data_IF_313790974402
#
_entry.id   IF_313790974402
#
_cell.length_a   1.000
_cell.length_b   1.000
_cell.length_c   1.000
_cell.angle_alpha   90.00
_cell.angle_beta   90.00
_cell.angle_gamma   90.00
#
_symmetry.space_group_name_H-M   'P 1'
#
loop_
_entity.id
_entity.type
_entity.pdbx_description
1 polymer ?
#
# COMPACT_ATOMS: atom_id res chain seq x y z
N UNK A 1 -0.52 15.75 23.59
CA UNK A 1 -0.05 15.53 22.02
C UNK A 1 1.07 16.45 21.83
N UNK A 2 0.51 18.04 21.66
CA UNK A 2 1.14 18.63 20.89
C UNK A 2 3.06 18.90 21.71
N UNK A 3 3.42 18.49 23.27
CA UNK A 3 4.51 18.37 23.36
C UNK A 3 5.44 16.85 22.71
N UNK A 4 4.30 16.11 22.33
CA UNK A 4 5.45 14.76 21.69
C UNK A 4 5.44 14.92 20.26
N UNK A 5 4.66 15.49 19.43
CA UNK A 5 5.02 16.16 18.15
C UNK A 5 5.91 17.06 18.09
N UNK A 6 6.30 18.04 19.22
CA UNK A 6 7.50 19.25 19.15
C UNK A 6 8.53 18.38 19.31
N UNK A 7 8.54 17.37 20.34
CA UNK A 7 9.99 16.34 20.21
C UNK A 7 10.15 15.33 19.04
N UNK A 8 8.88 15.02 18.52
CA UNK A 8 9.19 14.39 17.46
C UNK A 8 9.69 15.44 16.42
N UNK A 9 9.09 16.12 15.77
CA UNK A 9 10.01 17.37 14.85
C UNK A 9 11.38 18.15 15.28
N UNK A 10 11.60 18.51 16.53
CA UNK A 10 12.49 18.32 17.19
C UNK A 10 13.72 17.40 16.88
N UNK A 11 13.09 16.10 17.20
CA UNK A 11 14.35 15.18 16.39
C UNK A 11 14.87 15.07 15.35
N UNK A 12 13.61 14.94 13.89
CA UNK A 12 13.71 14.80 12.60
C UNK A 12 14.79 16.28 12.58
N UNK A 13 14.94 17.66 13.02
CA UNK A 13 15.12 18.99 12.53
C UNK A 13 16.80 18.38 12.78
N UNK A 14 16.66 18.00 14.42
CA UNK A 14 18.23 17.68 14.91
C UNK A 14 19.42 16.57 13.98
N UNK A 15 18.75 15.62 13.56
CA UNK A 15 18.62 14.11 12.93
C UNK A 15 19.34 15.00 11.39
N UNK A 16 18.59 15.73 10.94
CA UNK A 16 18.74 16.23 9.45
C UNK A 16 19.98 17.05 9.46
N UNK A 17 20.02 18.55 10.45
CA UNK A 17 21.28 19.19 11.03
C UNK A 17 22.88 18.36 11.45
N UNK A 18 22.58 17.49 12.25
CA UNK A 18 23.96 16.58 12.44
C UNK A 18 24.34 15.49 11.25
N UNK A 19 23.43 14.81 10.64
CA UNK A 19 23.22 13.94 8.74
C UNK A 19 24.20 15.33 7.95
N UNK A 20 23.66 16.73 7.74
CA UNK A 20 24.04 17.79 7.39
C UNK A 20 25.52 18.06 7.27
N UNK A 21 25.51 18.34 8.97
CA UNK A 21 26.84 18.85 9.31
C UNK A 21 28.00 17.81 9.30
N UNK A 22 27.88 16.29 9.42
CA UNK A 22 28.67 15.06 9.23
C UNK A 22 29.14 15.01 7.32
N UNK A 23 27.85 14.99 6.76
CA UNK A 23 28.04 14.62 4.90
C UNK A 23 28.32 15.79 3.93
N UNK A 24 28.36 17.15 4.39
CA UNK A 24 27.87 18.44 3.68
C UNK A 24 28.85 18.59 2.71
N UNK A 25 30.40 17.92 2.74
CA UNK A 25 31.35 18.08 2.07
C UNK A 25 31.14 16.91 0.98
N UNK A 26 30.25 16.05 0.83
CA UNK A 26 29.76 14.85 0.49
C UNK A 26 28.97 14.91 -0.51
N UNK A 27 28.11 15.63 -0.75
CA UNK A 27 26.89 16.18 -1.67
C UNK A 27 26.74 16.01 -3.16
N UNK A 28 28.05 15.61 -3.73
CA UNK A 28 28.05 15.38 -5.41
C UNK A 28 28.94 13.87 -5.73
N UNK A 29 29.74 13.02 -4.68
CA UNK A 29 30.13 11.57 -5.06
C UNK A 29 29.15 10.38 -6.04
N UNK A 30 29.86 10.42 -6.68
CA UNK A 30 29.01 9.37 -8.02
C UNK A 30 28.98 8.12 -7.17
N UNK A 31 29.65 8.00 -6.25
CA UNK A 31 29.63 6.23 -5.65
C UNK A 31 29.52 7.36 -3.84
N UNK A 32 28.80 6.33 -3.04
CA UNK A 32 29.05 7.02 -1.48
C UNK A 32 28.07 7.25 -1.09
N UNK A 33 28.29 8.40 0.33
CA UNK A 33 26.97 8.49 0.85
C UNK A 33 26.81 10.02 0.44
N UNK A 34 25.74 10.71 0.08
CA UNK A 34 25.50 12.14 -0.16
C UNK A 34 24.59 12.68 0.72
N UNK A 35 24.70 14.12 0.91
CA UNK A 35 23.43 14.49 1.81
C UNK A 35 23.02 15.78 0.91
N UNK A 36 21.75 15.93 0.80
CA UNK A 36 21.22 17.49 0.49
C UNK A 36 20.17 17.61 1.05
N UNK A 37 19.51 18.57 0.85
CA UNK A 37 18.36 19.06 2.09
C UNK A 37 17.06 18.16 1.96
N UNK A 38 17.19 17.61 3.04
CA UNK A 38 15.84 16.58 3.59
C UNK A 38 16.32 15.10 2.45
N UNK A 39 17.12 15.02 2.21
CA UNK A 39 17.55 13.68 1.19
C UNK A 39 19.06 13.28 1.67
N UNK A 40 18.80 12.15 1.84
CA UNK A 40 20.26 11.14 1.93
C UNK A 40 20.16 10.10 1.21
N UNK A 41 21.70 10.03 0.48
CA UNK A 41 21.43 9.14 -0.64
C UNK A 41 22.97 8.11 -0.68
N UNK A 42 22.63 6.87 -0.55
CA UNK A 42 23.76 5.99 -0.58
C UNK A 42 23.64 5.30 -2.37
N UNK A 43 24.90 5.70 -2.88
CA UNK A 43 25.13 5.36 -4.33
C UNK A 43 26.02 4.65 -4.50
N UNK A 44 25.95 3.30 -5.22
CA UNK A 44 26.82 2.38 -5.14
C UNK A 44 26.69 1.77 -6.97
N UNK A 45 27.63 1.32 -7.47
CA UNK A 45 28.28 0.23 -8.89
C UNK A 45 28.34 -0.81 -8.50
N UNK A 46 28.43 -1.27 -7.69
CA UNK A 46 28.62 -3.00 -6.96
C UNK A 46 27.74 -3.50 -7.32
N UNK A 47 26.09 -3.08 -7.52
CA UNK A 47 24.83 -4.28 -7.71
C UNK A 47 25.12 -4.02 -9.62
N UNK A 48 25.57 -3.07 -10.50
CA UNK A 48 25.39 -3.40 -11.76
C UNK A 48 25.96 -4.35 -12.24
N UNK A 49 26.87 -5.00 -12.10
CA UNK A 49 27.21 -6.07 -12.52
C UNK A 49 25.89 -7.15 -12.35
N UNK A 50 25.66 -7.43 -11.42
CA UNK A 50 24.30 -8.44 -10.78
C UNK A 50 22.97 -8.09 -11.57
N UNK A 51 23.08 -6.67 -12.20
CA UNK A 51 21.54 -6.09 -12.91
C UNK A 51 22.14 -6.96 -14.22
N UNK A 52 23.01 -6.33 -14.47
CA UNK A 52 23.91 -6.59 -16.22
C UNK A 52 23.86 -8.60 -16.68
N UNK A 53 23.83 -9.16 -15.60
CA UNK A 53 23.78 -10.75 -15.81
C UNK A 53 22.63 -10.79 -15.49
N UNK A 54 21.22 -10.54 -14.88
CA UNK A 54 20.28 -10.97 -14.82
C UNK A 54 19.87 -10.61 -16.15
N UNK A 55 19.76 -9.14 -16.81
CA UNK A 55 19.45 -9.08 -18.17
C UNK A 55 19.94 -9.38 -18.93
N UNK A 56 21.22 -9.81 -19.29
CA UNK A 56 21.76 -10.67 -20.24
C UNK A 56 22.22 -12.13 -20.34
N UNK A 57 21.65 -13.11 -19.31
CA UNK A 57 20.72 -14.30 -18.83
C UNK A 57 19.11 -14.39 -20.04
N UNK A 58 18.47 -13.50 -19.83
CA UNK A 58 17.14 -13.93 -20.41
C UNK A 58 16.66 -12.88 -20.85
N UNK A 59 17.54 -11.85 -22.02
CA UNK A 59 17.51 -10.44 -22.72
C UNK A 59 15.72 -10.47 -23.52
N UNK A 60 15.80 -11.32 -24.39
CA UNK A 60 14.62 -11.82 -24.77
C UNK A 60 13.31 -11.97 -23.72
N UNK A 61 13.42 -12.40 -23.06
CA UNK A 61 12.42 -12.34 -22.10
C UNK A 61 12.24 -10.94 -21.08
N UNK A 62 13.12 -10.39 -21.08
CA UNK A 62 13.05 -9.03 -20.30
C UNK A 62 12.41 -7.86 -21.32
N UNK A 63 12.61 -8.23 -22.70
CA UNK A 63 11.99 -7.29 -23.54
C UNK A 63 10.63 -7.71 -24.27
N UNK A 64 10.13 -9.28 -23.92
CA UNK A 64 8.62 -9.44 -23.70
C UNK A 64 8.02 -8.44 -22.44
N UNK A 65 8.80 -9.14 -21.71
CA UNK A 65 7.81 -8.66 -20.20
C UNK A 65 7.56 -6.57 -20.26
N UNK A 66 8.80 -5.79 -20.99
CA UNK A 66 8.92 -5.03 -20.70
C UNK A 66 7.87 -3.75 -21.93
N UNK A 67 7.60 -5.07 -22.76
CA UNK A 67 6.77 -4.93 -24.00
C UNK A 67 5.11 -5.13 -23.36
N UNK A 68 5.00 -6.21 -22.54
CA UNK A 68 3.71 -6.38 -21.84
C UNK A 68 3.55 -5.04 -20.91
N UNK A 69 4.79 -4.71 -20.11
CA UNK A 69 4.75 -3.66 -19.17
C UNK A 69 3.94 -2.24 -20.02
N UNK A 70 4.26 -2.01 -20.95
CA UNK A 70 3.43 -0.74 -21.81
C UNK A 70 2.54 -1.20 -22.36
N UNK A 71 1.82 -2.25 -22.44
CA UNK A 71 0.00 -2.29 -23.03
C UNK A 71 -0.60 -1.76 -21.73
N UNK A 72 -0.40 -2.74 -20.53
CA UNK A 72 -0.63 -2.82 -18.83
C UNK A 72 -0.03 -1.33 -18.61
N UNK A 73 0.34 -0.91 -18.58
CA UNK A 73 1.00 1.00 -18.31
C UNK A 73 -0.19 1.51 -18.67
N UNK A 74 -0.49 1.47 -20.21
CA UNK A 74 -1.55 2.40 -20.69
C UNK A 74 -3.22 1.88 -19.94
N UNK A 75 -3.03 0.43 -19.92
CA UNK A 75 -4.69 0.12 -19.62
C UNK A 75 -4.76 0.50 -17.77
N UNK A 76 -3.73 0.09 -16.90
CA UNK A 76 -3.36 0.63 -15.60
C UNK A 76 -3.61 2.12 -15.46
N UNK A 77 -2.98 3.02 -16.54
CA UNK A 77 -3.62 4.41 -16.18
C UNK A 77 -4.93 4.78 -16.67
N UNK A 78 -5.54 4.09 -17.82
CA UNK A 78 -6.86 4.38 -17.79
C UNK A 78 -7.57 4.35 -16.86
N UNK A 79 -7.14 2.99 -15.85
CA UNK A 79 -8.02 2.11 -15.01
C UNK A 79 -7.87 3.39 -13.87
N UNK A 80 -6.65 3.86 -13.14
CA UNK A 80 -6.51 4.74 -12.35
C UNK A 80 -7.23 5.97 -12.19
N UNK A 81 -7.01 6.75 -13.14
CA UNK A 81 -8.03 7.69 -14.03
C UNK A 81 -9.24 8.08 -13.52
N UNK A 82 -9.77 6.37 -14.32
CA UNK A 82 -11.16 6.37 -13.89
C UNK A 82 -11.66 6.14 -12.49
N UNK A 83 -10.67 5.63 -11.68
CA UNK A 83 -11.27 4.88 -10.32
C UNK A 83 -11.02 6.15 -9.79
N UNK A 84 -10.05 6.88 -9.57
CA UNK A 84 -9.94 8.15 -9.23
C UNK A 84 -10.63 9.40 -9.29
N UNK A 85 -11.44 9.34 -10.52
CA UNK A 85 -12.77 10.28 -11.22
C UNK A 85 -14.02 9.56 -10.29
N UNK A 86 -14.08 8.11 -10.13
CA UNK A 86 -15.03 7.84 -9.50
C UNK A 86 -14.97 7.96 -7.92
N UNK A 87 -14.03 8.25 -7.51
CA UNK A 87 -13.78 8.12 -6.09
C UNK A 87 -13.82 9.93 -5.80
N UNK A 88 -13.29 11.09 -6.35
CA UNK A 88 -13.63 12.24 -6.67
C UNK A 88 -15.08 12.63 -6.61
N UNK A 89 -15.74 12.03 -7.71
CA UNK A 89 -17.22 12.22 -7.76
C UNK A 89 -18.10 12.11 -6.50
N UNK A 90 -17.70 10.88 -5.87
CA UNK A 90 -18.78 10.32 -4.81
C UNK A 90 -18.18 11.38 -3.83
N UNK A 91 -16.72 11.57 -3.37
CA UNK A 91 -16.16 12.34 -2.35
C UNK A 91 -16.94 13.86 -2.29
N UNK A 92 -16.94 14.14 -3.66
CA UNK A 92 -18.08 15.77 -4.04
C UNK A 92 -19.26 15.00 -3.22
N UNK A 93 -20.48 14.27 -4.17
CA UNK A 93 -21.78 14.08 -3.64
C UNK A 93 -21.82 13.60 -2.17
N UNK A 94 -21.01 13.23 -1.35
CA UNK A 94 -20.72 12.60 -0.25
C UNK A 94 -20.49 14.07 0.86
N UNK A 95 -20.06 15.11 0.02
CA UNK A 95 -19.37 16.34 0.79
C UNK A 95 -18.33 15.61 1.83
N UNK A 96 -17.59 14.92 1.52
CA UNK A 96 -16.29 14.63 1.91
C UNK A 96 -16.89 13.59 3.09
N UNK A 97 -17.74 13.31 3.22
CA UNK A 97 -18.17 12.12 4.28
C UNK A 97 -17.89 10.96 3.93
N UNK A 98 -17.66 10.38 2.56
CA UNK A 98 -16.84 8.80 1.84
C UNK A 98 -15.35 8.49 2.18
N UNK A 99 -15.40 7.74 2.72
CA UNK A 99 -14.03 7.11 2.27
C UNK A 99 -12.89 7.28 1.21
N UNK A 100 -12.07 8.39 1.51
CA UNK A 100 -11.19 8.70 0.07
C UNK A 100 -9.87 7.85 0.62
N UNK A 101 -9.03 8.57 -0.74
CA UNK A 101 -8.07 8.03 -0.68
C UNK A 101 -6.99 7.70 0.44
N UNK A 102 -6.30 6.59 1.55
CA UNK A 102 -5.77 6.80 2.53
C UNK A 102 -3.92 7.20 2.52
N UNK A 103 -3.65 7.71 3.19
CA UNK A 103 -1.97 8.07 2.73
C UNK A 103 -1.19 6.42 3.33
N UNK A 104 -0.52 6.25 2.84
CA UNK A 104 0.54 5.02 3.22
C UNK A 104 1.54 5.49 4.12
N UNK A 105 1.17 5.14 5.73
CA UNK A 105 2.02 5.78 6.98
C UNK A 105 2.42 5.11 7.07
N UNK A 106 3.58 3.40 7.62
CA UNK A 106 3.99 2.83 8.42
C UNK A 106 3.94 3.09 9.97
N UNK A 107 3.11 2.70 11.07
CA UNK A 107 3.07 2.99 12.28
C UNK A 107 1.68 3.34 11.98
N UNK A 108 1.11 4.29 11.56
CA UNK A 108 0.16 4.98 11.60
C UNK A 108 -1.54 4.39 10.64
N UNK A 109 -1.17 4.27 9.50
CA UNK A 109 -2.30 3.94 8.76
C UNK A 109 -2.02 2.42 7.97
N UNK A 110 -0.90 2.12 8.43
CA UNK A 110 -0.34 1.00 8.05
C UNK A 110 0.64 -0.01 9.26
N UNK A 111 0.43 -1.13 9.82
CA UNK A 111 1.29 -1.87 10.62
C UNK A 111 2.63 -1.52 10.42
N UNK A 112 3.89 -0.78 11.23
CA UNK A 112 5.13 -0.50 10.58
C UNK A 112 5.85 -2.07 10.21
N UNK A 113 6.21 -2.47 11.04
CA UNK A 113 7.20 -3.79 10.34
C UNK A 113 6.68 -4.59 8.82
N UNK A 114 5.46 -4.77 9.37
CA UNK A 114 4.75 -5.79 7.92
C UNK A 114 4.68 -4.79 7.12
N UNK A 115 4.09 -3.21 6.98
CA UNK A 115 4.28 -2.21 6.10
C UNK A 115 5.75 -1.58 5.54
N UNK A 116 6.76 -2.14 6.43
CA UNK A 116 8.20 -1.51 6.21
C UNK A 116 8.81 -2.69 5.26
N UNK A 117 8.65 -3.91 5.45
CA UNK A 117 8.83 -5.17 4.45
C UNK A 117 8.33 -5.40 3.34
N UNK A 118 6.63 -4.59 3.50
CA UNK A 118 6.22 -4.36 2.03
C UNK A 118 6.36 -2.82 1.29
N UNK A 119 6.48 -1.99 1.92
CA UNK A 119 7.73 -0.87 1.07
C UNK A 119 8.74 -1.46 0.47
N UNK A 120 9.77 -2.05 1.41
CA UNK A 120 11.33 -2.14 1.01
C UNK A 120 10.84 -3.49 -0.22
N UNK A 121 9.74 -4.43 -0.37
CA UNK A 121 9.62 -5.34 -1.16
C UNK A 121 9.31 -4.44 -2.81
N UNK A 122 8.16 -3.61 -2.74
CA UNK A 122 7.73 -2.71 -3.67
C UNK A 122 8.96 -1.96 -4.33
N UNK A 123 9.67 -1.29 -3.47
CA UNK A 123 10.89 -0.55 -4.02
C UNK A 123 12.10 -0.98 -4.63
N UNK A 124 12.49 -2.22 -3.91
CA UNK A 124 13.16 -3.39 -4.47
C UNK A 124 13.00 -3.75 -5.98
N UNK A 125 11.79 -4.82 -6.09
CA UNK A 125 11.25 -5.01 -7.11
C UNK A 125 11.03 -3.84 -8.80
N UNK A 126 10.17 -2.91 -7.97
CA UNK A 126 10.14 -1.81 -8.54
C UNK A 126 11.36 -1.12 -9.77
N UNK A 127 12.82 -0.66 -8.71
CA UNK A 127 13.72 -0.15 -9.24
C UNK A 127 14.96 -0.93 -9.92
N UNK A 128 14.61 -2.55 -9.92
CA UNK A 128 15.63 -3.75 -10.02
C UNK A 128 15.08 -3.92 -11.46
N UNK A 129 13.22 -3.74 -11.72
CA UNK A 129 12.59 -4.24 -12.93
C UNK A 129 13.09 -2.98 -14.20
N UNK A 130 12.95 -1.59 -13.88
CA UNK A 130 13.53 -0.41 -14.37
C UNK A 130 15.20 -0.69 -15.01
N UNK A 131 15.69 -0.92 -14.23
CA UNK A 131 17.42 -1.46 -14.09
C UNK A 131 17.35 -2.46 -15.38
N UNK A 132 17.13 -4.10 -15.12
CA UNK A 132 17.06 -4.58 -15.77
C UNK A 132 16.23 -4.70 -17.42
N UNK A 133 15.00 -4.10 -17.25
CA UNK A 133 14.87 -3.76 -18.42
C UNK A 133 15.60 -2.69 -19.40
N UNK A 134 16.28 -1.80 -18.49
CA UNK A 134 17.34 -0.75 -19.78
C UNK A 134 18.53 -1.55 -19.83
N UNK A 135 19.16 -2.34 -19.00
CA UNK A 135 19.99 -2.76 -19.58
C UNK A 135 20.11 -4.10 -21.11
N UNK A 136 18.84 -4.49 -20.49
CA UNK A 136 17.88 -5.47 -21.58
C UNK A 136 17.79 -5.02 -23.21
N UNK A 137 17.64 -3.58 -23.01
CA UNK A 137 17.68 -2.77 -24.60
C UNK A 137 19.15 -2.08 -24.56
N UNK A 138 19.78 -2.33 -23.62
CA UNK A 138 21.29 -1.91 -23.93
C UNK A 138 21.64 -0.33 -23.48
N UNK A 139 20.71 0.10 -22.75
CA UNK A 139 21.01 1.43 -22.02
C UNK A 139 21.95 1.39 -20.91
N UNK A 140 22.89 2.47 -20.38
CA UNK A 140 23.80 2.36 -19.57
C UNK A 140 22.79 3.17 -18.25
N UNK A 141 23.89 1.99 -17.04
CA UNK A 141 22.81 2.74 -15.91
C UNK A 141 24.27 3.41 -14.73
N UNK A 142 24.02 4.06 -14.40
CA UNK A 142 24.99 5.20 -13.81
C UNK A 142 25.41 4.73 -12.30
N UNK A 143 24.24 4.48 -11.86
CA UNK A 143 24.59 3.88 -9.57
C UNK A 143 22.98 2.86 -10.09
N UNK A 144 22.95 2.81 -8.43
CA UNK A 144 21.66 1.93 -8.01
C UNK A 144 21.95 2.40 -6.01
N UNK A 145 20.69 2.70 -5.63
CA UNK A 145 21.25 3.07 -4.17
C UNK A 145 20.16 3.34 -3.53
N UNK A 146 20.18 3.51 -2.20
CA UNK A 146 19.00 3.83 -1.35
C UNK A 146 19.02 5.49 -1.33
N UNK A 147 17.92 6.11 -0.88
CA UNK A 147 17.32 6.93 -0.58
C UNK A 147 16.25 7.35 0.65
N UNK A 148 16.87 8.45 1.39
CA UNK A 148 16.00 8.47 2.54
C UNK A 148 15.61 9.85 2.55
N UNK A 149 14.03 10.11 2.11
CA UNK A 149 13.59 11.39 1.93
C UNK A 149 12.82 11.99 3.19
N UNK A 150 13.33 12.89 3.74
CA UNK A 150 12.93 13.53 5.13
C UNK A 150 12.54 12.30 6.02
N UNK A 151 12.11 11.08 6.22
CA UNK A 151 11.78 10.02 6.91
C UNK A 151 11.44 8.96 6.10
N UNK A 152 11.24 8.83 4.84
CA UNK A 152 10.69 8.29 3.90
C UNK A 152 11.62 7.42 3.50
N UNK A 153 11.83 6.15 3.34
CA UNK A 153 13.02 5.42 2.67
C UNK A 153 12.73 4.52 1.59
N UNK A 154 13.64 4.71 0.48
CA UNK A 154 13.04 4.56 -0.63
C UNK A 154 14.33 3.75 -1.02
N UNK A 155 14.60 3.09 -2.57
CA UNK A 155 15.01 2.80 -3.64
C UNK A 155 15.80 3.43 -4.89
N UNK A 156 16.42 3.46 -5.65
CA UNK A 156 16.31 3.97 -7.01
C UNK A 156 17.52 2.93 -7.74
N UNK A 157 17.08 3.05 -9.12
CA UNK A 157 18.38 2.83 -10.01
C UNK A 157 18.13 4.45 -11.30
N UNK A 158 19.59 4.42 -11.42
CA UNK A 158 19.57 5.68 -12.08
C UNK A 158 20.37 5.12 -13.62
N UNK A 159 19.33 4.68 -14.86
CA UNK A 159 19.71 4.84 -15.57
C UNK A 159 20.31 6.04 -16.28
N UNK A 160 20.76 5.97 -17.38
CA UNK A 160 21.90 7.32 -18.15
C UNK A 160 20.21 8.37 -18.92
N UNK A 161 20.31 8.89 -18.03
CA UNK A 161 18.93 10.13 -18.63
C UNK A 161 19.10 11.06 -20.15
N UNK A 162 20.60 11.02 -20.61
CA UNK A 162 20.71 11.31 -21.54
C UNK A 162 20.82 10.70 -22.90
N UNK A 163 21.04 9.33 -22.56
CA UNK A 163 21.07 8.33 -23.49
C UNK A 163 19.47 7.74 -23.70
N UNK A 164 18.89 8.16 -22.22
CA UNK A 164 17.61 7.36 -22.43
C UNK A 164 16.66 8.42 -22.91
N UNK A 165 16.75 9.52 -23.13
CA UNK A 165 15.88 10.27 -23.87
C UNK A 165 16.54 10.27 -25.31
N UNK A 166 17.53 9.88 -26.00
CA UNK A 166 17.78 9.71 -27.03
C UNK A 166 17.35 8.26 -27.56
N UNK A 167 17.10 7.79 -26.52
CA UNK A 167 16.58 5.97 -27.41
C UNK A 167 15.15 6.01 -28.13
N UNK A 168 14.62 4.74 -28.62
CA UNK A 168 13.40 5.37 -29.30
C UNK A 168 12.16 4.92 -28.37
N UNK A 169 11.17 5.73 -28.60
CA UNK A 169 9.98 5.76 -27.92
C UNK A 169 9.67 4.66 -27.05
N UNK A 170 9.92 3.26 -27.91
CA UNK A 170 9.38 2.15 -27.67
C UNK A 170 10.42 1.60 -26.00
N UNK A 171 11.39 2.15 -26.76
CA UNK A 171 12.55 1.84 -25.47
C UNK A 171 12.23 2.64 -24.19
N UNK A 172 12.01 3.89 -24.05
CA UNK A 172 11.40 4.80 -22.98
C UNK A 172 10.74 3.98 -22.31
N UNK A 173 9.51 3.58 -23.31
CA UNK A 173 8.57 2.90 -22.63
C UNK A 173 7.97 1.73 -21.70
N UNK A 174 9.19 1.53 -22.58
CA UNK A 174 9.47 -0.02 -21.86
C UNK A 174 9.99 -0.35 -20.55
N UNK A 175 11.29 0.92 -20.41
CA UNK A 175 11.79 1.42 -18.41
C UNK A 175 10.50 1.72 -18.34
N UNK A 176 10.11 2.78 -18.32
CA UNK A 176 8.61 3.31 -17.46
C UNK A 176 7.77 2.53 -17.46
N UNK A 177 7.42 1.17 -18.13
CA UNK A 177 5.95 0.55 -18.12
C UNK A 177 6.85 -0.96 -16.88
N UNK A 178 8.10 -0.88 -17.01
CA UNK A 178 8.47 -2.33 -16.57
C UNK A 178 8.59 -2.18 -14.81
N UNK A 179 8.73 -0.83 -14.30
CA UNK A 179 8.62 -0.86 -13.00
C UNK A 179 6.91 -1.08 -12.43
N UNK A 180 6.50 -0.48 -12.68
CA UNK A 180 4.62 -1.19 -12.18
C UNK A 180 4.04 -2.03 -12.74
N UNK A 181 4.43 -2.83 -13.76
CA UNK A 181 4.70 -4.64 -14.11
C UNK A 181 4.53 -5.39 -13.26
N UNK A 182 6.33 -4.77 -12.37
CA UNK A 182 6.60 -5.91 -11.75
C UNK A 182 5.72 -5.83 -10.23
N UNK A 183 5.31 -4.63 -10.04
CA UNK A 183 4.65 -4.79 -8.60
C UNK A 183 3.30 -5.31 -9.04
N UNK A 184 2.80 -5.11 -9.66
CA UNK A 184 1.75 -6.05 -10.27
C UNK A 184 1.90 -7.46 -9.78
N UNK A 185 2.93 -7.95 -10.77
CA UNK A 185 3.33 -9.53 -10.99
C UNK A 185 3.72 -9.62 -8.82
N UNK A 186 4.44 -9.32 -8.65
CA UNK A 186 4.84 -8.99 -7.08
C UNK A 186 3.60 -9.37 -6.44
N UNK A 187 2.70 -8.54 -6.59
CA UNK A 187 1.17 -8.75 -5.98
C UNK A 187 0.68 -9.83 -6.07
N UNK A 188 0.35 -10.33 -7.77
CA UNK A 188 -0.47 -11.43 -7.92
C UNK A 188 0.42 -12.65 -7.31
N UNK A 189 1.82 -12.91 -7.20
CA UNK A 189 2.45 -13.60 -6.18
C UNK A 189 2.23 -13.66 -5.02
N UNK A 190 2.43 -12.68 -4.74
CA UNK A 190 1.91 -12.86 -3.01
C UNK A 190 0.51 -12.97 -2.85
N UNK A 191 -0.58 -12.74 -3.20
CA UNK A 191 -1.93 -13.23 -3.25
C UNK A 191 -1.96 -14.63 -4.08
N UNK A 192 -1.59 -15.18 -4.72
CA UNK A 192 -1.73 -16.64 -4.90
C UNK A 192 -0.61 -17.39 -4.01
N UNK A 193 0.30 -16.89 -3.25
CA UNK A 193 0.87 -17.67 -2.34
C UNK A 193 -0.25 -17.55 -1.27
N UNK A 194 -0.74 -16.62 -0.57
CA UNK A 194 -1.73 -16.27 0.16
C UNK A 194 -2.71 -17.61 -0.01
N UNK A 195 -3.52 -17.82 -0.87
CA UNK A 195 -4.31 -17.92 -1.11
C UNK A 195 -4.19 -20.38 -1.50
N UNK A 196 -3.54 -20.18 -2.38
CA UNK A 196 -2.94 -21.30 -2.27
C UNK A 196 -1.76 -22.43 -1.34
N UNK A 197 -1.41 -21.52 -0.92
CA UNK A 197 -0.38 -21.96 0.12
C UNK A 197 -0.63 -21.56 1.46
N UNK A 198 -0.96 -20.38 1.86
CA UNK A 198 -1.07 -20.51 3.42
C UNK A 198 -2.70 -20.59 3.93
N UNK A 199 -4.18 -20.02 2.79
CA UNK A 199 -5.06 -20.41 3.16
C UNK A 199 -6.00 -21.69 3.95
N UNK A 200 -5.67 -22.64 3.07
CA UNK A 200 -5.70 -23.98 3.33
C UNK A 200 -5.56 -24.60 4.72
N UNK A 201 -4.12 -23.62 5.22
CA UNK A 201 -3.49 -24.12 6.46
C UNK A 201 -4.42 -23.70 7.75
N UNK A 202 -5.38 -22.84 7.46
CA UNK A 202 -5.98 -21.72 8.16
C UNK A 202 -7.54 -22.40 8.38
N UNK A 203 -8.05 -22.36 9.68
CA UNK A 203 -9.37 -22.71 9.77
C UNK A 203 -10.03 -21.51 10.52
N UNK A 204 -11.72 -21.20 10.45
CA UNK A 204 -12.53 -19.98 11.48
C UNK A 204 -12.34 -21.07 12.47
N UNK A 205 -12.42 -20.23 13.41
CA UNK A 205 -12.46 -20.33 15.02
C UNK A 205 -13.05 -19.72 16.18
N UNK A 206 -13.66 -18.85 15.50
CA UNK A 206 -14.33 -18.02 16.55
C UNK A 206 -14.64 -16.21 16.03
N UNK A 207 -14.99 -15.41 16.60
CA UNK A 207 -15.17 -14.18 15.95
C UNK A 207 -13.77 -13.20 16.79
N UNK A 208 -13.03 -12.59 16.28
CA UNK A 208 -12.12 -11.71 17.19
C UNK A 208 -13.39 -10.17 17.12
N UNK A 209 -13.22 -9.75 18.39
CA UNK A 209 -13.88 -8.37 17.92
C UNK A 209 -12.83 -7.33 18.40
N UNK A 210 -12.67 -6.93 16.99
CA UNK A 210 -12.01 -5.75 16.38
C UNK A 210 -12.20 -4.51 17.11
N UNK A 211 -13.08 -4.52 17.77
CA UNK A 211 -13.12 -3.00 18.58
C UNK A 211 -14.39 -2.64 18.94
N UNK A 212 -14.78 -1.81 20.25
CA UNK A 212 -15.78 -2.00 20.96
C UNK A 212 -16.55 -0.34 20.38
N UNK A 213 -17.97 -0.08 20.01
CA UNK A 213 -18.54 1.01 19.80
C UNK A 213 -18.69 1.67 20.98
N UNK A 214 -18.67 2.51 21.27
CA UNK A 214 -18.68 3.36 22.34
C UNK A 214 -20.85 3.21 22.96
N UNK A 215 -20.94 3.79 23.80
CA UNK A 215 -22.26 3.94 24.43
C UNK A 215 -22.84 2.79 23.81
N UNK A 216 -22.56 1.29 23.68
CA UNK A 216 -23.70 0.74 22.88
C UNK A 216 -23.39 -0.46 24.23
N UNK A 217 -24.33 -1.20 23.51
CA UNK A 217 -24.65 -2.38 24.93
C UNK A 217 -23.19 -3.47 25.20
N UNK A 218 -22.50 -3.20 24.32
CA UNK A 218 -20.86 -4.60 24.36
C UNK A 218 -20.29 -3.57 25.32
N UNK A 219 -20.27 -2.44 25.33
CA UNK A 219 -19.51 -1.39 25.95
C UNK A 219 -19.02 -1.69 27.25
N UNK A 220 -17.88 -1.99 27.91
CA UNK A 220 -17.92 -2.43 29.00
C UNK A 220 -17.92 -3.58 29.46
N UNK A 221 -18.75 -4.39 28.63
CA UNK A 221 -18.24 -5.90 28.81
C UNK A 221 -18.01 -6.56 27.93
N UNK A 222 -17.64 -6.26 26.65
CA UNK A 222 -16.28 -7.48 25.45
C UNK A 222 -15.82 -5.77 25.71
N UNK A 223 -14.47 -6.42 25.08
CA UNK A 223 -12.92 -5.50 24.84
C UNK A 223 -12.26 -5.81 23.37
N UNK A 224 -11.75 -4.94 22.95
CA UNK A 224 -10.81 -5.25 21.86
C UNK A 224 -10.17 -6.87 22.07
N UNK A 225 -10.23 -7.42 21.27
CA UNK A 225 -9.41 -8.34 21.07
C UNK A 225 -10.11 -10.00 21.93
N UNK A 226 -11.03 -9.64 22.23
CA UNK A 226 -12.00 -10.81 22.47
C UNK A 226 -12.30 -11.16 21.36
N UNK A 227 -12.10 -13.16 21.90
CA UNK A 227 -12.47 -13.99 20.51
C UNK A 227 -13.73 -14.61 21.18
N UNK A 228 -15.24 -14.30 20.74
CA UNK A 228 -16.09 -15.13 20.86
C UNK A 228 -16.44 -16.42 20.21
N UNK A 229 -16.46 -17.34 21.09
CA UNK A 229 -16.26 -18.64 21.04
C UNK A 229 -17.96 -19.55 20.65
N UNK A 230 -19.14 -18.93 21.53
CA UNK A 230 -19.98 -19.47 21.50
C UNK A 230 -21.26 -18.36 21.98
N UNK A 231 -21.93 -18.74 21.86
CA UNK A 231 -23.70 -17.17 21.76
C UNK A 231 -24.31 -18.61 22.17
N UNK A 232 -25.32 -18.22 23.66
CA UNK A 232 -26.30 -19.42 24.25
C UNK A 232 -25.75 -20.34 23.97
N UNK A 233 -24.98 -21.42 24.45
CA UNK A 233 -24.25 -22.49 23.89
C UNK A 233 -24.57 -23.46 22.73
N UNK A 234 -24.71 -22.11 21.62
CA UNK A 234 -24.59 -22.95 20.24
C UNK A 234 -22.41 -21.97 19.91
N UNK A 235 -22.31 -22.97 19.16
CA UNK A 235 -20.45 -22.73 19.42
C UNK A 235 -20.64 -21.81 17.68
N UNK A 236 -19.79 -20.88 17.51
CA UNK A 236 -19.28 -19.73 16.86
C UNK A 236 -18.27 -20.20 16.30
N UNK A 237 -18.02 -20.54 15.06
CA UNK A 237 -16.82 -20.48 14.20
C UNK A 237 -16.53 -19.26 12.98
N UNK A 238 -17.63 -18.95 11.95
CA UNK A 238 -17.56 -17.75 11.68
C UNK A 238 -18.42 -16.69 11.23
N UNK A 239 -18.40 -15.72 11.38
CA UNK A 239 -19.23 -14.66 10.97
C UNK A 239 -20.34 -14.85 10.08
N UNK A 240 -20.59 -15.83 9.77
CA UNK A 240 -22.04 -16.51 9.30
C UNK A 240 -22.63 -16.58 10.52
N UNK A 241 -22.17 -17.55 10.80
CA UNK A 241 -23.06 -18.32 12.60
C UNK A 241 -23.15 -17.50 13.65
N UNK A 242 -22.18 -16.27 13.77
CA UNK A 242 -22.73 -15.28 14.70
C UNK A 242 -24.00 -14.60 13.86
N UNK A 243 -23.60 -14.07 12.82
CA UNK A 243 -24.75 -13.18 12.64
C UNK A 243 -26.19 -14.39 12.22
N UNK A 244 -25.70 -15.66 12.24
CA UNK A 244 -27.31 -16.87 12.18
C UNK A 244 -27.89 -16.28 13.31
N UNK A 245 -26.84 -16.17 14.62
CA UNK A 245 -27.45 -16.65 16.06
C UNK A 245 -28.39 -15.32 16.55
N UNK A 246 -27.18 -14.49 16.25
CA UNK A 246 -27.48 -13.07 16.59
C UNK A 246 -29.12 -12.40 15.80
N UNK A 247 -29.48 -13.10 14.49
CA UNK A 247 -30.54 -12.56 14.06
C UNK A 247 -31.93 -13.16 14.46
N UNK A 248 -31.34 -14.39 15.22
CA UNK A 248 -32.86 -15.21 15.70
C UNK A 248 -33.09 -14.59 17.04
N UNK A 249 -32.30 -13.48 17.42
CA UNK A 249 -32.84 -13.15 19.14
C UNK A 249 -33.27 -11.82 18.51
N UNK A 250 -34.13 -11.13 19.74
CA UNK A 250 -34.49 -9.69 19.67
C UNK A 250 -34.01 -8.54 20.29
N UNK A 251 -34.19 -7.33 19.90
CA UNK A 251 -34.01 -5.81 21.15
C UNK A 251 -34.38 -6.60 22.72
N UNK A 252 -33.85 -6.12 23.22
CA UNK A 252 -33.78 -6.32 24.67
C UNK A 252 -33.49 -8.07 25.41
N UNK A 253 -33.39 -8.68 24.61
CA UNK A 253 -33.01 -10.12 25.04
C UNK A 253 -31.49 -10.18 25.61
N UNK A 254 -31.29 -11.03 26.92
CA UNK A 254 -30.04 -10.71 27.64
C UNK A 254 -29.79 -12.69 26.77
N UNK A 255 -28.39 -12.46 26.05
CA UNK A 255 -27.59 -13.07 25.54
C UNK A 255 -26.36 -13.74 26.31
N UNK A 256 -26.22 -15.04 26.82
CA UNK A 256 -24.84 -15.55 26.92
C UNK A 256 -23.47 -16.00 26.17
N UNK A 257 -22.44 -15.60 26.28
CA UNK A 257 -21.42 -15.33 25.22
C UNK A 257 -20.15 -16.22 25.78
N UNK A 258 -19.99 -17.05 25.01
CA UNK A 258 -18.42 -17.42 25.54
C UNK A 258 -17.45 -16.89 25.02
N UNK A 259 -16.16 -16.19 25.38
CA UNK A 259 -15.26 -15.64 24.95
C UNK A 259 -13.77 -16.12 25.53
N UNK A 260 -12.95 -15.93 24.61
CA UNK A 260 -11.44 -15.90 24.86
C UNK A 260 -10.98 -14.63 25.63
N UNK A 261 -10.51 -14.72 26.37
CA UNK A 261 -9.75 -13.30 27.22
C UNK A 261 -8.59 -13.37 27.59
N UNK A 262 -7.72 -12.52 26.69
CA UNK A 262 -6.32 -13.12 27.45
C UNK A 262 -5.60 -14.57 27.32
N UNK A 263 -6.17 -14.93 26.61
CA UNK A 263 -6.09 -16.96 26.58
C UNK A 263 -6.83 -17.42 27.54
N UNK A 264 -7.54 -16.91 28.32
CA UNK A 264 -8.78 -17.61 29.17
C UNK A 264 -10.02 -17.86 28.88
N UNK A 265 -11.07 -19.01 28.99
CA UNK A 265 -12.36 -18.38 28.76
C UNK A 265 -12.63 -18.23 29.83
N UNK A 266 -13.89 -17.22 29.11
CA UNK A 266 -14.97 -16.48 30.03
C UNK A 266 -16.26 -16.32 29.57
N UNK A 267 -17.25 -16.44 30.64
CA UNK A 267 -18.63 -16.32 30.15
C UNK A 267 -19.22 -15.15 30.37
N UNK A 268 -19.67 -14.59 29.53
CA UNK A 268 -20.45 -12.82 30.08
C UNK A 268 -21.65 -12.71 29.52
N UNK A 269 -22.75 -11.90 30.42
CA UNK A 269 -23.72 -11.38 29.51
C UNK A 269 -24.09 -10.48 28.92
N UNK A 270 -24.46 -10.54 28.04
CA UNK A 270 -25.64 -9.27 27.16
C UNK A 270 -26.74 -8.68 26.99
N UNK A 271 -26.89 -7.67 27.17
CA UNK A 271 -28.15 -7.52 27.20
C UNK A 271 -28.39 -7.03 25.86
N UNK A 272 -29.03 -7.00 24.61
CA UNK A 272 -29.14 -6.53 23.20
C UNK A 272 -29.82 -5.19 23.21
N UNK A 273 -29.30 -4.59 22.39
CA UNK A 273 -29.86 -3.25 22.09
C UNK A 273 -30.43 -3.32 20.50
N UNK A 274 -31.22 -1.91 19.95
CA UNK A 274 -31.69 -1.83 19.59
C UNK A 274 -30.62 -1.41 18.23
N UNK A 275 -30.87 -1.44 17.09
CA UNK A 275 -30.09 -0.90 15.57
C UNK A 275 -31.11 0.68 15.46
N UNK A 276 -30.20 1.93 15.63
CA UNK A 276 -30.50 2.88 14.95
C UNK A 276 -31.27 2.93 13.14
N UNK A 277 -30.90 2.60 12.91
CA UNK A 277 -31.48 1.81 11.64
C UNK A 277 -32.73 1.28 11.43
N UNK A 278 -32.88 0.20 12.26
CA UNK A 278 -33.81 0.02 11.87
C UNK A 278 -34.26 -1.05 13.31
N UNK A 279 -35.08 -0.33 14.57
CA UNK A 279 -35.30 -0.98 15.55
C UNK A 279 -35.75 -2.26 16.17
N UNK A 280 -36.08 -2.81 14.97
CA UNK A 280 -36.48 -4.51 15.21
C UNK A 280 -34.90 -5.44 14.61
N UNK A 281 -34.14 -5.35 14.76
CA UNK A 281 -32.87 -5.67 14.49
C UNK A 281 -32.07 -5.66 15.76
N UNK A 282 -31.68 -6.65 16.28
CA UNK A 282 -30.72 -6.43 17.78
C UNK A 282 -29.39 -6.10 16.96
N UNK A 283 -28.67 -5.67 18.06
CA UNK A 283 -27.54 -4.77 18.13
C UNK A 283 -26.41 -5.24 19.43
N UNK A 284 -25.12 -5.20 18.97
CA UNK A 284 -24.42 -5.61 20.20
C UNK A 284 -23.48 -4.45 20.08
N UNK A 285 -23.13 -3.69 19.02
CA UNK A 285 -22.17 -2.74 19.35
C UNK A 285 -20.67 -3.29 19.14
N UNK A 286 -20.32 -4.22 18.42
CA UNK A 286 -18.68 -4.53 18.10
C UNK A 286 -18.59 -4.65 16.40
N UNK A 287 -17.13 -4.08 16.56
CA UNK A 287 -16.72 -4.52 14.91
C UNK A 287 -16.36 -5.73 14.98
N UNK A 288 -16.64 -6.65 13.53
CA UNK A 288 -16.42 -8.07 13.59
C UNK A 288 -14.93 -8.75 13.20
N UNK A 289 -14.43 -9.14 13.36
CA UNK A 289 -13.75 -9.76 12.50
C UNK A 289 -12.92 -11.48 12.67
N UNK A 290 -12.87 -11.97 12.08
CA UNK A 290 -13.07 -13.34 11.39
C UNK A 290 -11.83 -13.94 12.33
N UNK A 291 -11.95 -14.92 13.22
CA UNK A 291 -10.88 -15.55 13.83
C UNK A 291 -10.38 -16.85 13.03
N UNK A 292 -9.27 -16.66 13.26
CA UNK A 292 -8.65 -18.01 12.47
C UNK A 292 -7.43 -18.78 13.16
N UNK A 293 -7.23 -19.76 13.51
CA UNK A 293 -6.40 -20.73 14.31
C UNK A 293 -5.72 -21.72 12.51
N UNK A 294 -4.44 -21.91 13.20
CA UNK A 294 -3.70 -22.84 12.23
C UNK A 294 -4.40 -24.78 12.32
N UNK A 295 -4.53 -24.95 11.38
CA UNK A 295 -4.77 -26.13 11.30
C UNK A 295 -3.49 -27.43 11.41
N UNK A 296 -2.21 -26.75 11.41
CA UNK A 296 -0.93 -27.25 11.76
C UNK A 296 -0.38 -27.17 12.94
N UNK A 297 -0.90 -26.14 13.25
CA UNK A 297 0.17 -24.96 14.58
C UNK A 297 0.89 -24.73 14.14
N UNK A 298 1.84 -23.83 14.64
CA UNK A 298 2.79 -22.78 14.21
C UNK A 298 2.42 -21.63 13.50
N UNK A 299 1.27 -21.04 14.38
CA UNK A 299 0.76 -19.38 14.53
C UNK A 299 2.12 -18.48 14.59
N UNK A 300 3.06 -18.88 15.12
CA UNK A 300 4.00 -17.84 15.13
C UNK A 300 4.82 -17.25 14.09
N UNK A 301 4.49 -18.45 13.09
CA UNK A 301 5.32 -18.64 11.67
C UNK A 301 4.18 -18.15 11.23
N UNK A 302 3.05 -18.81 10.93
CA UNK A 302 2.37 -18.73 9.65
C UNK A 302 1.27 -17.20 9.25
N UNK A 303 0.98 -16.72 10.57
CA UNK A 303 0.70 -15.76 10.74
C UNK A 303 1.79 -14.22 10.40
N UNK A 304 2.84 -14.06 11.04
CA UNK A 304 3.56 -12.95 10.00
C UNK A 304 4.12 -13.13 8.69
N UNK A 305 4.08 -14.77 8.14
CA UNK A 305 4.32 -14.50 7.08
C UNK A 305 2.96 -14.19 5.86
N UNK A 306 1.68 -14.97 6.40
CA UNK A 306 1.00 -14.48 5.55
C UNK A 306 0.28 -12.63 5.89
N UNK A 307 0.54 -11.84 6.98
CA UNK A 307 0.98 -10.45 7.16
C UNK A 307 1.64 -9.97 6.42
N UNK A 308 2.72 -10.40 6.24
CA UNK A 308 4.15 -9.87 5.56
C UNK A 308 3.06 -9.74 3.67
N UNK A 309 3.05 -10.95 3.06
CA UNK A 309 2.31 -11.50 2.39
C UNK A 309 1.10 -10.46 1.82
N UNK A 310 0.25 -10.31 3.05
CA UNK A 310 -0.63 -9.18 2.68
C UNK A 310 -0.69 -8.01 2.28
N UNK A 311 0.39 -7.53 3.24
CA UNK A 311 1.11 -5.56 2.87
C UNK A 311 2.15 -5.85 1.50
N UNK A 312 3.13 -6.74 1.33
CA UNK A 312 3.28 -7.14 0.18
C UNK A 312 2.10 -6.74 -1.17
N UNK A 313 1.38 -7.40 -1.03
CA UNK A 313 -0.13 -7.64 -1.88
C UNK A 313 -0.49 -6.57 -1.98
N UNK A 314 -1.33 -5.56 -1.16
CA UNK A 314 -1.43 -3.95 -0.85
C UNK A 314 -0.79 -3.26 -1.37
N UNK A 315 0.11 -3.42 -0.67
CA UNK A 315 1.35 -1.77 -1.12
C UNK A 315 1.79 -2.26 -3.00
N UNK A 316 2.30 -3.28 -3.68
CA UNK A 316 2.83 -3.33 -4.52
C UNK A 316 1.54 -3.25 -5.94
N UNK A 317 0.35 -3.84 -5.42
CA UNK A 317 -0.90 -3.40 -6.30
C UNK A 317 -0.86 -1.68 -6.51
N UNK A 318 -0.98 -1.41 -4.84
CA UNK A 318 -1.15 0.15 -4.97
C UNK A 318 -0.40 1.30 -5.56
N UNK A 319 0.75 1.44 -4.73
CA UNK A 319 1.49 2.31 -4.99
C UNK A 319 2.18 1.73 -6.75
N UNK A 320 1.95 0.46 -7.28
CA UNK A 320 2.48 0.20 -8.58
C UNK A 320 1.35 0.71 -9.95
N UNK A 321 0.26 0.44 -9.32
CA UNK A 321 -1.03 1.00 -9.99
C UNK A 321 -0.78 2.39 -9.97
N UNK A 322 -0.58 3.28 -8.89
CA UNK A 322 -0.65 4.52 -8.59
C UNK A 322 0.13 5.26 -9.21
N UNK A 323 1.63 4.65 -9.27
CA UNK A 323 2.91 4.85 -10.50
C UNK A 323 2.26 5.05 -11.85
N UNK A 324 1.38 4.77 -12.13
CA UNK A 324 0.74 4.63 -13.49
C UNK A 324 0.15 5.99 -13.66
N UNK A 325 -0.25 6.61 -12.87
CA UNK A 325 -1.30 7.70 -12.72
C UNK A 325 -0.78 8.68 -13.68
N UNK A 326 -0.99 9.41 -14.43
CA UNK A 326 -0.37 10.38 -15.87
C UNK A 326 0.05 11.52 -14.90
N UNK A 327 0.50 11.77 -14.01
CA UNK A 327 1.01 12.91 -13.37
C UNK A 327 2.96 12.31 -13.39
N UNK A 328 3.88 13.35 -13.81
CA UNK A 328 5.52 13.90 -13.51
C UNK A 328 5.20 13.98 -12.61
N UNK A 329 6.15 13.13 -11.30
CA UNK A 329 7.38 12.39 -11.67
C UNK A 329 7.10 10.78 -12.39
N UNK A 330 5.45 10.52 -12.14
CA UNK A 330 5.26 9.11 -12.40
C UNK A 330 5.64 8.47 -13.45
N UNK A 331 5.68 6.91 -13.87
CA UNK A 331 6.15 6.19 -14.76
C UNK A 331 5.03 6.32 -15.72
N UNK A 332 3.70 6.69 -15.42
CA UNK A 332 2.59 6.67 -16.04
C UNK A 332 2.79 8.34 -17.09
N UNK A 333 2.93 8.96 -16.19
CA UNK A 333 3.08 10.34 -16.39
C UNK A 333 4.31 10.98 -17.45
N UNK A 334 5.36 9.95 -17.23
CA UNK A 334 6.50 9.88 -18.20
C UNK A 334 5.87 9.22 -19.61
N UNK A 335 5.22 7.80 -19.39
CA UNK A 335 4.91 7.50 -20.75
C UNK A 335 3.88 7.97 -21.59
N UNK A 336 3.08 8.99 -21.30
CA UNK A 336 2.10 10.02 -21.28
C UNK A 336 2.54 11.00 -22.54
N UNK A 337 3.59 11.59 -21.63
CA UNK A 337 4.20 13.24 -22.15
C UNK A 337 5.32 12.31 -23.24
N UNK A 338 6.00 11.42 -23.22
CA UNK A 338 6.95 11.06 -24.25
C UNK A 338 6.57 10.37 -25.81
N UNK A 339 4.71 9.62 -25.39
CA UNK A 339 3.98 9.32 -26.65
C UNK A 339 3.62 10.95 -27.19
N UNK A 340 3.01 11.42 -26.49
CA UNK A 340 2.64 13.27 -26.77
C UNK A 340 3.52 14.01 -27.60
N UNK A 341 4.99 13.81 -26.72
CA UNK A 341 5.84 14.41 -28.10
C UNK A 341 6.44 13.69 -29.38
N UNK A 342 6.50 12.77 -29.35
CA UNK A 342 6.32 12.12 -30.12
C UNK A 342 5.58 12.10 -31.18
N UNK A 343 4.26 12.42 -31.17
CA UNK A 343 3.22 12.26 -31.96
C UNK A 343 2.52 13.31 -32.14
N UNK A 344 2.90 14.15 -31.59
CA UNK A 344 2.31 15.95 -31.52
C UNK A 344 3.15 17.12 -31.88
N UNK A 345 2.75 18.02 -32.88
CA UNK A 345 3.48 19.36 -32.01
C UNK A 345 3.40 19.59 -31.11
N UNK A 346 4.62 20.58 -30.15
CA UNK A 346 4.96 20.86 -29.11
C UNK A 346 3.81 21.70 -28.78
N UNK A 347 3.41 22.79 -30.22
CA UNK A 347 2.21 23.70 -29.25
C UNK A 347 0.70 22.63 -29.26
N UNK A 348 0.40 21.55 -29.49
CA UNK A 348 -0.55 20.82 -28.96
C UNK A 348 -0.11 19.64 -28.05
N UNK A 349 1.33 19.10 -27.87
CA UNK A 349 1.84 18.38 -26.98
C UNK A 349 1.48 18.88 -25.72
N UNK A 350 2.11 20.41 -25.36
CA UNK A 350 2.19 20.60 -24.21
C UNK A 350 1.02 21.35 -23.35
N UNK A 351 -0.35 22.04 -24.35
CA UNK A 351 -1.57 22.38 -23.63
C UNK A 351 -2.12 20.78 -22.98
N UNK A 352 -1.81 19.97 -24.08
CA UNK A 352 -2.85 18.28 -22.76
C UNK A 352 -2.06 18.14 -22.02
N UNK A 353 -0.86 17.88 -22.11
CA UNK A 353 0.39 17.94 -20.69
C UNK A 353 -0.03 18.62 -19.51
N UNK A 354 0.10 20.05 -19.89
CA UNK A 354 -0.62 20.78 -18.70
C UNK A 354 -2.13 20.25 -18.11
N UNK A 355 -2.98 20.33 -19.37
CA UNK A 355 -4.45 20.08 -18.84
C UNK A 355 -4.44 18.71 -17.95
N UNK A 356 -3.46 17.56 -18.29
CA UNK A 356 -3.13 16.44 -17.65
C UNK A 356 -2.89 16.66 -16.29
N UNK A 357 -2.18 17.10 -16.28
CA UNK A 357 -1.28 17.27 -14.83
C UNK A 357 -2.35 18.48 -14.01
N UNK A 358 -2.69 19.35 -14.44
CA UNK A 358 -4.08 20.37 -13.68
C UNK A 358 -5.17 19.30 -13.15
N UNK A 359 -5.88 18.47 -13.96
CA UNK A 359 -6.97 17.37 -13.71
C UNK A 359 -6.60 16.78 -12.93
N UNK A 360 -5.17 16.07 -13.25
CA UNK A 360 -4.51 15.04 -12.65
C UNK A 360 -4.69 15.89 -10.45
N UNK A 361 -3.91 16.28 -10.68
CA UNK A 361 -3.67 17.03 -9.17
C UNK A 361 -5.28 17.53 -8.51
N UNK A 362 -6.21 17.87 -9.15
CA UNK A 362 -7.19 18.00 -9.07
C UNK A 362 -7.93 17.11 -8.49
N UNK A 363 -7.67 15.76 -9.04
CA UNK A 363 -8.17 14.60 -9.08
C UNK A 363 -7.63 14.30 -7.35
N UNK A 364 -5.77 14.54 -7.36
CA UNK A 364 -5.72 13.81 -6.10
C UNK A 364 -5.74 14.74 -4.98
N UNK A 365 -6.21 15.73 -5.01
CA UNK A 365 -6.76 16.63 -3.95
C UNK A 365 -7.98 16.45 -3.10
N UNK A 366 -8.78 16.06 -4.42
CA UNK A 366 -10.28 15.44 -4.52
C UNK A 366 -10.25 14.05 -3.59
N UNK A 367 -9.56 13.32 -3.88
CA UNK A 367 -9.35 11.98 -3.00
C UNK A 367 -8.66 11.85 -1.79
N UNK A 368 -7.63 12.79 -1.45
CA UNK A 368 -7.28 12.93 -0.79
C UNK A 368 -7.93 13.79 0.49
N UNK A 369 -8.97 14.59 0.06
CA UNK A 369 -10.09 15.39 0.82
C UNK A 369 -10.26 14.76 2.16
N UNK A 370 -11.01 13.69 1.84
CA UNK A 370 -11.42 12.94 3.54
C UNK A 370 -10.32 12.86 4.79
N UNK A 371 -9.22 12.15 3.97
CA UNK A 371 -8.18 11.60 4.87
C UNK A 371 -7.35 12.84 5.63
N UNK A 372 -7.69 14.08 4.63
CA UNK A 372 -6.96 15.10 5.45
C UNK A 372 -7.93 15.89 6.34
N UNK A 373 -9.28 15.45 6.01
CA UNK A 373 -10.09 16.59 7.15
C UNK A 373 -10.44 15.32 8.32
N UNK A 374 -10.22 13.97 8.40
CA UNK A 374 -9.64 13.25 9.00
C UNK A 374 -8.48 13.34 9.81
N UNK A 375 -7.08 13.76 9.75
CA UNK A 375 -6.40 14.06 10.21
C UNK A 375 -6.57 15.40 11.03
N UNK A 376 -7.43 16.29 11.10
CA UNK A 376 -7.50 17.86 11.85
C UNK A 376 -8.45 17.29 12.33
N UNK A 377 -9.32 16.51 12.92
CA UNK A 377 -10.16 15.93 14.36
C UNK A 377 -9.40 15.18 14.83
#
# INVERSE_FOLDING_TARGET
MASALVVILGGIVAFWIIIYALLRDRSNEEEGLAVDLFILMWRTKRMLGFIDNLARKARKFWKVYADVGIALGFMGMAYVFYALLKTAMATLQTHGKQAGVQLVIPGLTIPLWYGLVGLAVVMVVHELSHGVTARADGLPLKSVGLVLFFVIPGAFVEPDEDELKKAPLRTRLRVYGAGSLANIVTAVIAVMIINLALTPLLQPAGIEVAGVVENTPAFGILEKGDIITGINGEAIKTIKDFERVINSTKPGDVITIDIIRDGEGETVKLKLGARESDPTKPFVGIYLGQHYVSKVGHENILFPIFFSLYWIYVLDLGIGLMNLFPLIPLDGGRMLDDVLKEYLPEGVANPIRYATIGVGLLLLALNLWPALMNLAR
#
